data_IF_631176147359
#
_entry.id   IF_631176147359
#
_cell.length_a   1.000
_cell.length_b   1.000
_cell.length_c   1.000
_cell.angle_alpha   90.00
_cell.angle_beta   90.00
_cell.angle_gamma   90.00
#
_symmetry.space_group_name_H-M   'P 1'
#
loop_
_entity.id
_entity.type
_entity.pdbx_description
1 polymer ?
#
# COMPACT_ATOMS: atom_id res chain seq x y z
N UNK A 1 -3.27 3.20 28.40
CA UNK A 1 -4.61 2.94 29.18
C UNK A 1 -5.43 2.86 27.98
N UNK A 2 -5.93 1.78 27.13
CA UNK A 2 -6.27 1.17 26.04
C UNK A 2 -7.61 1.39 26.40
N UNK A 3 -8.98 2.09 25.53
CA UNK A 3 -10.06 2.48 25.80
C UNK A 3 -10.52 1.49 25.15
N UNK A 4 -11.22 0.56 25.93
CA UNK A 4 -12.05 -0.37 25.33
C UNK A 4 -13.14 -0.30 24.71
N UNK A 5 -13.02 -1.01 23.35
CA UNK A 5 -14.06 -1.05 22.10
C UNK A 5 -15.12 -1.46 22.54
N UNK A 6 -16.04 -0.50 22.85
CA UNK A 6 -17.54 -0.88 23.38
C UNK A 6 -17.99 -1.51 21.64
N UNK A 7 -18.61 -2.56 21.10
CA UNK A 7 -19.88 -2.92 20.74
C UNK A 7 -19.13 -2.06 19.08
N UNK A 8 -18.36 -2.73 18.29
CA UNK A 8 -18.29 -2.11 16.71
C UNK A 8 -19.33 -3.51 16.14
N UNK A 9 -20.45 -3.08 16.23
CA UNK A 9 -21.61 -3.51 15.65
C UNK A 9 -21.65 -3.09 14.03
N UNK A 10 -20.49 -4.48 13.17
CA UNK A 10 -20.55 -3.99 11.80
C UNK A 10 -21.58 -3.76 10.94
N UNK A 11 -21.67 -2.57 10.59
CA UNK A 11 -22.91 -1.87 9.64
C UNK A 11 -22.28 -2.13 8.30
N UNK A 12 -23.62 -3.01 7.62
CA UNK A 12 -22.97 -2.97 6.08
C UNK A 12 -22.27 -1.81 5.93
N UNK A 13 -21.17 -1.74 4.90
CA UNK A 13 -20.18 -0.74 4.30
C UNK A 13 -21.17 0.05 3.22
N UNK A 14 -21.26 1.40 3.41
CA UNK A 14 -21.84 2.26 2.77
C UNK A 14 -20.48 2.88 1.75
N UNK A 15 -20.30 2.80 0.75
CA UNK A 15 -19.07 3.79 -0.46
C UNK A 15 -20.09 5.38 -0.31
N UNK A 16 -19.06 6.09 -0.27
CA UNK A 16 -19.71 7.42 -0.31
C UNK A 16 -18.42 8.15 -0.87
N UNK A 17 -18.81 9.17 -2.11
CA UNK A 17 -17.76 9.80 -2.48
C UNK A 17 -17.44 11.26 -1.40
N UNK A 18 -16.53 11.39 -0.96
CA UNK A 18 -15.91 12.54 0.32
C UNK A 18 -16.36 14.32 -0.65
N UNK A 19 -17.05 14.55 -0.21
CA UNK A 19 -17.13 16.17 -0.55
C UNK A 19 -16.08 16.76 -0.21
N UNK A 20 -14.98 17.47 -0.36
CA UNK A 20 -13.77 17.91 -0.16
C UNK A 20 -14.32 19.63 -0.03
N UNK A 21 -13.97 20.42 0.70
CA UNK A 21 -13.91 22.07 0.73
C UNK A 21 -12.36 22.55 0.13
N UNK A 22 -12.78 23.65 -0.26
CA UNK A 22 -11.89 24.82 -0.41
C UNK A 22 -11.27 24.20 -1.94
N UNK A 23 -10.27 24.87 -2.48
CA UNK A 23 -9.85 25.40 -3.51
C UNK A 23 -8.66 24.48 -3.67
N UNK A 24 -8.14 23.93 -2.99
CA UNK A 24 -6.55 23.01 -3.15
C UNK A 24 -6.75 21.32 -2.68
N UNK A 25 -6.33 20.68 -3.90
CA UNK A 25 -6.40 19.64 -3.63
C UNK A 25 -5.02 18.71 -4.77
N UNK A 26 -4.99 17.75 -4.09
CA UNK A 26 -3.71 17.16 -5.19
C UNK A 26 -5.05 17.05 -6.70
N UNK A 27 -3.85 16.54 -7.55
CA UNK A 27 -4.62 16.36 -8.76
C UNK A 27 -4.41 14.67 -8.88
N UNK A 28 -5.33 14.58 -9.91
CA UNK A 28 -5.97 13.09 -10.01
C UNK A 28 -4.30 12.19 -10.35
N UNK A 29 -4.35 11.01 -9.70
CA UNK A 29 -3.32 10.70 -9.63
C UNK A 29 -3.35 9.00 -9.40
N UNK A 30 -2.35 8.16 -10.25
CA UNK A 30 -2.05 6.60 -10.02
C UNK A 30 -1.07 6.30 -9.78
N UNK A 31 -0.25 5.41 -8.47
CA UNK A 31 1.08 4.96 -8.54
C UNK A 31 1.36 5.82 -7.51
N UNK A 32 0.83 6.43 -6.72
CA UNK A 32 1.13 7.18 -5.25
C UNK A 32 0.45 6.50 -4.03
N UNK A 33 1.02 7.10 -2.63
CA UNK A 33 0.27 5.98 -1.27
C UNK A 33 -0.70 6.76 -0.67
N UNK A 34 -1.15 6.37 -0.14
CA UNK A 34 -2.23 7.35 1.26
C UNK A 34 -1.45 6.24 2.11
N UNK A 35 -1.84 7.08 3.62
CA UNK A 35 -1.57 7.15 4.71
C UNK A 35 -2.21 7.78 6.19
N UNK A 36 -3.03 7.44 7.26
CA UNK A 36 -3.76 7.79 8.10
C UNK A 36 -3.03 8.14 9.21
N UNK A 37 -3.03 9.05 10.33
CA UNK A 37 -3.09 9.25 11.85
C UNK A 37 -4.07 8.78 12.71
N UNK A 38 -5.54 8.91 12.17
CA UNK A 38 -6.96 9.16 12.41
C UNK A 38 -7.38 10.76 12.48
N UNK A 39 -6.55 11.52 12.21
CA UNK A 39 -7.21 13.01 12.38
C UNK A 39 -6.75 13.62 10.48
N UNK A 40 -5.82 12.54 9.71
CA UNK A 40 -5.52 13.38 8.53
C UNK A 40 -4.97 12.15 7.43
N UNK A 41 -5.18 12.32 6.37
CA UNK A 41 -4.89 11.09 5.25
C UNK A 41 -3.90 12.24 4.46
N UNK A 42 -2.65 11.15 4.94
CA UNK A 42 -1.28 11.67 3.66
C UNK A 42 -1.32 11.46 2.38
N UNK A 43 -1.07 12.19 1.32
CA UNK A 43 -0.86 11.46 -0.01
C UNK A 43 0.49 11.86 -0.16
N UNK A 44 1.62 10.99 -0.70
CA UNK A 44 2.61 10.97 -1.17
C UNK A 44 2.91 10.73 -2.92
N UNK A 45 3.68 11.40 -3.61
CA UNK A 45 3.95 11.32 -4.87
C UNK A 45 2.60 10.61 -5.84
N UNK A 46 2.61 9.75 -6.63
CA UNK A 46 2.51 9.04 -8.12
C UNK A 46 2.35 9.77 -9.42
N UNK A 47 1.58 9.84 -10.04
CA UNK A 47 1.88 10.41 -11.32
C UNK A 47 0.53 10.01 -11.94
N UNK A 48 0.39 11.21 -12.88
CA UNK A 48 -0.78 11.02 -14.46
C UNK A 48 -0.54 10.66 -15.86
N UNK A 49 -0.90 9.30 -16.68
CA UNK A 49 -0.40 9.44 -17.40
C UNK A 49 -0.94 10.69 -18.86
N UNK A 50 -2.20 11.07 -18.01
CA UNK A 50 -3.17 11.79 -18.99
C UNK A 50 -2.48 13.21 -18.85
N UNK A 51 -1.82 13.80 -17.98
CA UNK A 51 -1.27 14.92 -18.09
C UNK A 51 -0.44 15.40 -19.46
N UNK A 52 -0.98 16.87 -20.35
CA UNK A 52 0.20 16.89 -21.69
C UNK A 52 1.49 16.92 -20.84
N UNK A 53 2.67 16.31 -21.50
CA UNK A 53 3.72 16.70 -21.45
C UNK A 53 4.17 17.84 -21.81
N UNK A 54 3.29 18.96 -22.65
CA UNK A 54 3.74 20.36 -23.18
C UNK A 54 3.53 21.38 -22.16
N UNK A 55 3.17 21.26 -21.68
CA UNK A 55 2.46 22.51 -20.59
C UNK A 55 3.53 22.13 -19.09
N UNK A 56 4.39 20.80 -18.92
CA UNK A 56 5.11 21.40 -18.02
C UNK A 56 6.59 21.82 -18.53
N UNK A 57 7.62 22.58 -17.70
CA UNK A 57 8.57 22.57 -17.82
C UNK A 57 9.56 22.18 -17.96
N UNK A 58 10.64 22.00 -18.58
CA UNK A 58 11.92 21.01 -18.39
C UNK A 58 12.28 21.03 -16.85
N UNK A 59 12.43 22.40 -16.51
CA UNK A 59 12.91 22.53 -14.81
C UNK A 59 11.85 22.15 -14.05
N UNK A 60 10.69 21.88 -13.76
CA UNK A 60 9.83 22.12 -12.84
C UNK A 60 10.13 20.42 -12.57
N UNK A 61 9.83 20.36 -11.30
CA UNK A 61 10.22 19.28 -10.49
C UNK A 61 9.41 17.70 -10.99
N UNK A 62 8.37 18.32 -11.53
CA UNK A 62 7.29 17.08 -11.65
C UNK A 62 7.49 16.49 -13.58
N UNK A 63 8.45 17.23 -14.03
CA UNK A 63 8.64 16.93 -15.28
C UNK A 63 8.86 15.59 -15.36
N UNK A 64 9.17 14.96 -16.79
CA UNK A 64 9.00 13.70 -17.18
C UNK A 64 8.90 13.68 -18.37
N UNK A 65 9.65 13.02 -19.62
CA UNK A 65 10.11 12.70 -20.75
C UNK A 65 8.65 12.17 -21.22
N UNK A 66 8.00 11.36 -20.33
CA UNK A 66 6.90 9.73 -20.88
C UNK A 66 5.41 10.51 -20.01
N UNK A 67 5.97 10.72 -18.87
CA UNK A 67 4.80 11.06 -17.39
C UNK A 67 4.98 11.95 -16.92
N UNK A 68 4.09 12.87 -15.88
CA UNK A 68 4.42 13.66 -15.13
C UNK A 68 4.23 12.61 -13.90
N UNK A 69 5.33 12.82 -12.96
CA UNK A 69 5.37 12.82 -11.51
C UNK A 69 5.22 13.95 -10.86
N UNK A 70 4.64 13.48 -9.64
CA UNK A 70 4.32 14.28 -8.93
C UNK A 70 5.05 14.22 -7.66
N UNK A 71 5.87 15.12 -7.56
CA UNK A 71 6.78 15.18 -6.12
C UNK A 71 6.30 16.82 -5.36
N UNK A 72 4.94 15.69 -4.51
CA UNK A 72 4.56 16.45 -3.27
C UNK A 72 3.94 15.75 -2.35
N UNK A 73 3.89 16.41 -1.67
CA UNK A 73 3.14 15.68 0.20
C UNK A 73 1.72 16.70 -0.19
N UNK A 74 0.62 15.89 0.21
CA UNK A 74 -0.19 16.40 0.54
C UNK A 74 -0.98 15.91 2.21
N UNK A 75 -2.09 16.71 2.83
CA UNK A 75 -2.73 16.07 3.75
C UNK A 75 -4.25 16.09 3.87
N UNK A 76 -5.07 15.76 4.10
CA UNK A 76 -6.54 15.47 4.05
C UNK A 76 -7.00 15.61 5.44
N UNK A 77 -7.52 16.72 6.20
CA UNK A 77 -7.95 16.96 7.45
C UNK A 77 -9.50 16.11 7.07
N UNK A 78 -9.94 15.17 7.93
CA UNK A 78 -11.16 14.11 8.05
C UNK A 78 -11.95 15.12 8.83
N UNK A 79 -11.72 15.96 9.62
CA UNK A 79 -12.96 16.19 10.36
C UNK A 79 -13.35 17.71 9.37
N UNK A 80 -12.50 18.43 8.89
CA UNK A 80 -12.48 19.68 8.00
C UNK A 80 -12.91 19.58 6.77
N UNK A 81 -12.03 18.43 6.50
CA UNK A 81 -12.66 17.82 4.45
C UNK A 81 -12.22 18.93 3.93
N UNK A 82 -10.94 19.39 4.20
CA UNK A 82 -9.77 19.96 3.32
C UNK A 82 -8.52 19.37 3.06
N UNK A 83 -7.79 19.57 2.21
CA UNK A 83 -6.48 19.48 1.38
C UNK A 83 -5.29 20.56 1.87
N UNK A 84 -4.53 20.32 2.60
CA UNK A 84 -3.27 20.88 2.72
C UNK A 84 -2.05 20.47 1.78
N UNK A 85 -1.54 21.05 0.99
CA UNK A 85 -0.10 20.54 1.29
C UNK A 85 1.27 21.27 1.56
N UNK A 86 1.93 20.41 1.71
CA UNK A 86 3.36 20.65 2.53
C UNK A 86 4.40 21.02 1.62
N UNK A 87 5.47 22.49 1.79
CA UNK A 87 6.51 22.79 1.66
C UNK A 87 7.21 21.81 1.57
N UNK A 88 7.80 20.62 0.81
CA UNK A 88 8.76 20.27 1.41
C UNK A 88 9.34 19.83 0.24
N UNK A 89 10.83 20.75 0.35
CA UNK A 89 11.16 21.10 -0.32
C UNK A 89 13.04 20.33 -0.46
N UNK A 90 13.73 19.86 0.92
CA UNK A 90 14.18 19.29 0.99
C UNK A 90 14.36 17.47 0.91
N UNK A 91 15.31 16.96 0.44
CA UNK A 91 15.03 15.36 0.39
C UNK A 91 14.06 14.60 -0.64
N UNK A 92 13.05 15.44 -1.17
CA UNK A 92 11.78 14.80 -1.82
C UNK A 92 12.69 14.48 -2.77
N UNK A 93 12.49 12.53 -2.95
CA UNK A 93 13.44 11.74 -4.31
C UNK A 93 12.63 12.07 -5.64
N UNK A 94 13.07 11.32 -6.53
CA UNK A 94 12.47 11.44 -8.09
C UNK A 94 11.75 9.97 -8.16
N UNK A 95 11.74 9.11 -7.23
CA UNK A 95 11.27 8.09 -7.35
C UNK A 95 10.17 8.39 -6.96
N UNK A 96 9.04 8.64 -7.39
CA UNK A 96 7.59 9.00 -6.97
C UNK A 96 6.44 8.39 -7.51
N UNK A 97 6.96 7.24 -8.22
CA UNK A 97 5.78 6.73 -8.69
C UNK A 97 6.27 5.26 -7.90
N UNK A 98 5.22 4.17 -7.38
CA UNK A 98 4.93 3.07 -6.87
C UNK A 98 5.68 2.94 -5.83
N UNK A 99 6.08 3.21 -4.21
CA UNK A 99 6.92 3.72 -3.27
C UNK A 99 5.34 3.12 -2.61
N UNK A 100 6.04 2.37 -1.61
CA UNK A 100 4.97 2.31 -0.29
C UNK A 100 5.26 3.00 0.46
N UNK A 101 3.94 2.98 1.58
CA UNK A 101 4.21 4.44 2.75
C UNK A 101 2.94 3.43 3.88
N UNK A 102 3.46 3.94 5.08
CA UNK A 102 2.81 3.71 6.12
C UNK A 102 3.19 4.70 7.33
N UNK A 103 2.48 4.62 8.57
CA UNK A 103 2.37 5.18 9.63
C UNK A 103 2.77 4.37 11.13
N UNK A 104 3.74 5.11 11.32
CA UNK A 104 4.66 4.55 12.59
C UNK A 104 4.09 5.74 13.69
N UNK A 105 3.27 5.28 14.50
CA UNK A 105 3.00 6.87 15.77
C UNK A 105 3.04 8.16 14.58
N UNK A 106 3.65 9.27 14.69
CA UNK A 106 3.72 10.05 13.90
C UNK A 106 4.75 10.72 13.17
N UNK A 107 4.95 9.29 12.71
CA UNK A 107 5.94 9.27 11.53
C UNK A 107 5.55 8.45 10.46
N UNK A 108 5.49 9.35 8.88
CA UNK A 108 5.22 8.93 7.83
C UNK A 108 6.11 8.14 7.26
N UNK A 109 6.29 7.10 7.10
CA UNK A 109 7.44 6.15 6.53
C UNK A 109 7.29 6.01 5.04
N UNK A 110 8.22 6.09 4.70
CA UNK A 110 8.35 6.00 2.72
C UNK A 110 9.05 5.01 2.16
N UNK A 111 8.88 4.27 1.28
CA UNK A 111 9.81 3.23 0.68
C UNK A 111 10.06 3.02 -0.54
N UNK A 112 11.25 2.88 -1.15
CA UNK A 112 11.06 2.67 -2.29
C UNK A 112 10.54 3.60 -3.87
N UNK A 113 10.26 2.77 -4.67
CA UNK A 113 9.74 3.78 -5.81
C UNK A 113 10.12 3.72 -6.95
N UNK A 114 10.12 4.42 -8.08
CA UNK A 114 10.12 4.61 -9.34
C UNK A 114 10.42 5.55 -9.97
N UNK A 115 11.43 6.39 -10.70
CA UNK A 115 11.29 7.52 -11.81
C UNK A 115 10.59 6.92 -12.90
N UNK A 116 10.68 8.21 -13.82
CA UNK A 116 10.48 7.94 -15.46
C UNK A 116 11.75 7.66 -15.89
N UNK A 117 11.87 6.89 -16.78
CA UNK A 117 11.01 5.70 -17.17
C UNK A 117 10.98 4.79 -16.00
N UNK A 118 10.21 3.82 -15.98
CA UNK A 118 9.67 3.23 -14.12
C UNK A 118 10.64 1.94 -14.53
N UNK A 119 11.47 1.26 -13.63
CA UNK A 119 12.25 0.93 -13.47
C UNK A 119 13.90 1.37 -13.70
N UNK A 120 14.17 2.33 -14.54
CA UNK A 120 15.38 2.89 -15.06
C UNK A 120 15.69 3.26 -13.28
N UNK A 121 14.86 3.95 -12.70
CA UNK A 121 15.22 4.31 -11.26
C UNK A 121 15.10 3.79 -9.95
N UNK A 122 15.07 3.13 -9.44
CA UNK A 122 14.68 2.95 -8.12
C UNK A 122 15.41 3.44 -6.86
N UNK A 123 14.65 3.60 -5.59
CA UNK A 123 15.11 3.85 -5.09
C UNK A 123 15.03 2.67 -3.40
N UNK A 124 15.81 2.64 -2.75
CA UNK A 124 15.86 1.84 -1.20
C UNK A 124 16.09 2.48 -0.32
N UNK A 125 16.05 3.89 -0.36
CA UNK A 125 15.66 4.70 0.75
C UNK A 125 14.40 4.51 1.31
N UNK A 126 14.62 4.97 2.96
CA UNK A 126 13.46 5.05 3.48
C UNK A 126 13.53 6.48 4.05
N UNK A 127 12.15 7.20 3.49
CA UNK A 127 12.26 8.43 3.86
C UNK A 127 11.52 8.79 5.01
N UNK A 128 11.70 9.45 5.73
CA UNK A 128 10.41 9.45 7.38
C UNK A 128 10.19 11.02 6.80
N UNK A 129 8.92 11.39 7.34
CA UNK A 129 8.46 12.72 7.71
C UNK A 129 7.92 12.96 9.11
N UNK A 130 7.78 13.88 9.65
CA UNK A 130 7.23 14.15 11.05
C UNK A 130 5.51 14.49 11.24
N UNK A 131 5.30 13.90 10.93
CA UNK A 131 3.58 14.77 10.98
C UNK A 131 3.09 15.74 11.76
N UNK A 132 4.14 16.25 12.44
CA UNK A 132 3.87 17.79 13.72
C UNK A 132 3.99 18.83 12.91
N UNK A 133 2.99 19.77 13.18
CA UNK A 133 2.95 21.18 12.36
C UNK A 133 4.07 21.70 12.93
N UNK A 134 4.94 22.26 11.72
CA UNK A 134 6.05 23.15 11.49
C UNK A 134 7.30 22.16 10.62
N UNK A 135 7.39 20.40 10.78
CA UNK A 135 8.15 20.07 10.17
C UNK A 135 7.84 20.13 8.56
N UNK A 136 9.03 20.94 7.76
CA UNK A 136 8.89 21.05 6.17
C UNK A 136 10.19 19.99 5.70
N UNK A 137 10.88 18.94 6.20
CA UNK A 137 11.97 18.33 6.03
C UNK A 137 11.73 17.08 5.75
N UNK A 138 11.59 16.32 4.76
CA UNK A 138 12.03 14.56 4.47
C UNK A 138 13.47 14.45 5.46
N UNK A 139 13.40 13.32 6.17
CA UNK A 139 14.79 12.71 6.49
C UNK A 139 14.80 11.24 5.66
N UNK A 140 16.38 11.22 5.52
CA UNK A 140 16.80 9.80 4.96
C UNK A 140 17.41 9.29 6.27
N UNK A 141 16.62 8.48 6.35
CA UNK A 141 17.13 7.05 7.34
C UNK A 141 18.10 7.00 7.36
N UNK A 142 19.70 7.11 7.91
CA UNK A 142 21.16 6.59 7.63
C UNK A 142 20.85 5.02 8.20
N UNK A 143 21.17 3.90 7.45
CA UNK A 143 20.98 2.92 8.23
C UNK A 143 21.96 1.98 7.35
N UNK A 144 22.63 1.18 8.13
CA UNK A 144 23.95 0.09 7.66
C UNK A 144 23.50 -1.06 7.62
N UNK A 145 24.26 -1.97 7.23
CA UNK A 145 24.80 -3.41 7.09
C UNK A 145 23.46 -3.74 5.56
N UNK A 146 22.83 -4.67 5.41
CA UNK A 146 22.49 -5.92 4.26
C UNK A 146 21.23 -4.83 3.58
N UNK A 147 21.18 -4.06 3.01
CA UNK A 147 19.80 -3.44 2.38
C UNK A 147 19.23 -4.18 1.30
N UNK A 148 17.63 -4.19 1.41
CA UNK A 148 17.26 -4.48 -0.34
C UNK A 148 18.06 -3.78 -1.30
N UNK A 149 17.51 -4.62 -1.96
CA UNK A 149 17.96 -3.96 -3.77
C UNK A 149 17.02 -2.56 -3.69
N UNK A 150 17.34 -1.26 -4.92
CA UNK A 150 16.53 -0.22 -5.29
C UNK A 150 14.97 -1.16 -5.54
N UNK A 151 14.14 -0.57 -5.27
CA UNK A 151 12.69 -1.55 -5.90
C UNK A 151 10.93 -0.71 -5.65
N UNK A 152 10.92 -0.94 -6.57
CA UNK A 152 8.68 -0.56 -6.22
C UNK A 152 7.94 -1.03 -6.06
N UNK A 153 6.79 -0.97 -6.08
CA UNK A 153 5.61 -1.85 -5.71
C UNK A 153 5.75 -2.85 -4.87
N UNK A 154 6.21 -2.86 -3.58
CA UNK A 154 6.52 -3.80 -2.79
C UNK A 154 5.93 -3.21 -1.53
N UNK A 155 5.44 -4.08 -0.74
CA UNK A 155 4.76 -3.72 0.47
C UNK A 155 5.27 -3.49 2.00
N UNK A 156 5.42 -2.82 2.51
CA UNK A 156 6.18 -2.62 4.05
C UNK A 156 5.26 -2.45 5.14
N UNK A 157 5.59 -2.93 6.33
CA UNK A 157 4.93 -2.44 7.21
C UNK A 157 5.97 -2.15 8.56
N UNK A 158 5.38 -1.59 9.79
CA UNK A 158 6.46 -1.18 11.10
C UNK A 158 5.59 -2.34 11.94
N UNK A 159 6.48 -3.09 12.67
CA UNK A 159 6.15 -3.49 13.77
C UNK A 159 7.18 -3.93 14.57
N UNK A 160 6.86 -4.29 15.82
CA UNK A 160 7.57 -4.44 17.32
C UNK A 160 9.18 -3.66 17.24
N UNK A 161 9.12 -2.32 16.42
CA UNK A 161 10.08 -1.41 16.65
C UNK A 161 11.18 -1.79 15.20
N UNK A 162 10.58 -2.70 14.56
CA UNK A 162 11.28 -2.70 12.90
C UNK A 162 10.39 -2.30 12.05
N UNK A 163 11.07 -1.99 10.50
CA UNK A 163 10.71 -1.95 9.44
C UNK A 163 10.78 -2.95 8.42
N UNK A 164 10.18 -3.16 7.86
CA UNK A 164 9.53 -4.61 7.68
C UNK A 164 9.34 -4.51 5.47
N UNK A 165 10.21 -4.81 4.56
CA UNK A 165 9.91 -4.72 3.06
C UNK A 165 9.52 -5.87 2.84
N UNK A 166 8.92 -5.81 1.80
CA UNK A 166 7.84 -7.84 1.24
C UNK A 166 7.89 -7.49 -0.07
N UNK A 167 9.09 -8.69 -0.99
CA UNK A 167 8.95 -8.27 -1.90
C UNK A 167 8.58 -7.05 -3.31
N UNK A 168 8.31 -7.08 -4.36
CA UNK A 168 8.65 -5.65 -5.65
C UNK A 168 9.46 -6.14 -6.19
N UNK A 169 9.86 -5.20 -7.24
CA UNK A 169 10.79 -5.41 -8.40
C UNK A 169 11.59 -4.03 -8.59
N UNK A 170 12.56 -4.32 -9.23
CA UNK A 170 13.88 -3.16 -9.63
C UNK A 170 13.43 -3.11 -11.33
N UNK A 171 12.26 -3.24 -11.77
CA UNK A 171 11.80 -3.74 -13.02
C UNK A 171 12.20 -4.88 -14.30
N UNK A 172 12.97 -5.06 -14.19
CA UNK A 172 14.01 -6.20 -14.60
C UNK A 172 13.31 -7.80 -14.08
N UNK A 173 13.08 -7.77 -12.67
CA UNK A 173 13.23 -8.86 -11.87
C UNK A 173 11.84 -8.66 -10.86
N UNK A 174 10.77 -10.13 -10.51
CA UNK A 174 9.76 -9.23 -9.28
C UNK A 174 10.43 -10.70 -8.31
N UNK A 175 10.64 -9.65 -6.97
CA UNK A 175 11.02 -11.01 -5.74
C UNK A 175 10.15 -11.27 -4.74
N UNK A 176 10.54 -12.22 -3.63
CA UNK A 176 9.22 -12.37 -2.74
C UNK A 176 10.60 -11.93 -1.18
N UNK A 177 11.80 -11.31 -1.42
CA UNK A 177 12.30 -10.87 -0.57
C UNK A 177 11.73 -10.22 0.95
N UNK A 178 12.10 -10.65 2.11
CA UNK A 178 11.71 -9.89 3.12
C UNK A 178 13.05 -8.96 4.05
N UNK A 179 13.32 -7.92 4.28
CA UNK A 179 14.20 -7.67 4.64
C UNK A 179 13.55 -6.38 6.21
N UNK A 180 14.23 -6.85 6.74
CA UNK A 180 14.06 -6.28 8.49
C UNK A 180 14.97 -5.26 8.87
N UNK A 181 14.38 -3.79 9.08
CA UNK A 181 15.26 -2.47 9.71
C UNK A 181 14.93 -2.40 10.77
N UNK A 182 15.75 -2.46 11.84
CA UNK A 182 15.74 -2.34 13.26
C UNK A 182 16.02 -0.71 13.50
N UNK A 183 14.72 -0.26 14.20
CA UNK A 183 14.65 1.43 14.00
C UNK A 183 15.18 1.96 15.19
N UNK A 184 15.82 0.93 15.90
CA UNK A 184 16.48 1.44 17.33
C UNK A 184 18.04 1.41 16.76
N UNK A 185 18.44 0.40 16.09
CA UNK A 185 19.85 0.25 16.24
C UNK A 185 20.59 0.57 14.71
N UNK A 186 19.45 1.01 13.46
CA UNK A 186 19.60 1.69 12.38
C UNK A 186 20.07 0.48 11.51
N UNK A 187 20.10 -0.87 11.58
CA UNK A 187 20.96 -1.89 10.96
C UNK A 187 19.51 -2.62 10.12
N UNK A 188 20.24 -3.01 8.84
CA UNK A 188 19.23 -3.94 8.10
C UNK A 188 19.55 -5.43 7.86
N UNK A 189 18.62 -6.15 8.16
CA UNK A 189 19.14 -7.44 7.56
C UNK A 189 18.43 -8.45 6.58
N UNK A 190 18.74 -9.17 5.82
CA UNK A 190 17.47 -10.15 5.15
C UNK A 190 17.31 -11.04 6.02
N UNK A 191 15.95 -11.18 6.27
CA UNK A 191 15.32 -12.41 6.95
C UNK A 191 15.08 -14.10 6.12
N UNK A 192 14.68 -12.97 4.58
CA UNK A 192 14.31 -14.05 3.42
C UNK A 192 15.04 -13.70 2.27
N UNK A 193 15.60 -14.11 1.50
CA UNK A 193 15.84 -13.70 -0.16
C UNK A 193 15.87 -14.72 -1.08
N UNK A 194 15.03 -14.85 -1.71
CA UNK A 194 14.48 -16.21 -2.53
C UNK A 194 15.75 -16.21 -3.62
N UNK A 195 15.87 -17.65 -3.81
CA UNK A 195 16.88 -18.66 -4.25
C UNK A 195 16.33 -19.13 -5.59
N UNK A 196 15.18 -18.73 -6.04
CA UNK A 196 14.14 -19.45 -7.18
C UNK A 196 14.08 -20.78 -7.52
N UNK A 197 14.14 -21.70 -6.18
CA UNK A 197 13.83 -23.02 -6.16
C UNK A 197 12.82 -23.41 -5.67
N UNK A 198 12.14 -24.59 -6.71
CA UNK A 198 10.61 -24.99 -6.20
C UNK A 198 10.15 -25.08 -4.90
N UNK A 199 9.07 -24.87 -4.42
CA UNK A 199 8.40 -24.17 -3.32
C UNK A 199 8.59 -22.81 -2.69
N UNK A 200 8.88 -22.49 -3.38
CA UNK A 200 9.53 -21.07 -2.78
C UNK A 200 8.13 -20.23 -3.36
N UNK A 201 7.63 -18.71 -2.43
CA UNK A 201 6.49 -17.96 -3.35
C UNK A 201 7.54 -17.19 -4.49
N UNK A 202 6.14 -17.45 -5.59
CA UNK A 202 6.86 -16.75 -6.61
C UNK A 202 6.91 -15.25 -6.25
N UNK A 203 8.31 -14.82 -7.11
CA UNK A 203 8.49 -13.32 -6.90
C UNK A 203 7.49 -12.11 -7.20
N UNK A 204 6.78 -11.22 -6.15
CA UNK A 204 5.62 -10.47 -6.93
C UNK A 204 5.52 -8.73 -6.48
N UNK A 205 4.97 -7.78 -7.09
CA UNK A 205 5.04 -6.43 -7.01
C UNK A 205 3.17 -5.86 -6.83
N UNK A 206 3.39 -4.86 -6.30
CA UNK A 206 1.35 -4.31 -6.66
C UNK A 206 0.62 -5.81 -5.65
N UNK A 207 1.35 -6.11 -5.00
CA UNK A 207 0.74 -6.81 -3.70
C UNK A 207 0.56 -6.23 -2.60
N UNK A 208 -0.73 -6.56 -1.39
CA UNK A 208 -1.04 -5.78 -0.54
C UNK A 208 -0.40 -7.12 1.03
N UNK A 209 0.22 -6.43 2.09
CA UNK A 209 0.31 -7.32 3.38
C UNK A 209 -0.46 -7.15 4.47
N UNK A 210 -1.20 -7.65 4.87
CA UNK A 210 -1.06 -8.09 6.01
C UNK A 210 -1.40 -8.67 7.05
N UNK A 211 -0.95 -7.83 8.93
CA UNK A 211 0.08 -8.90 10.07
C UNK A 211 -0.97 -9.35 10.55
N UNK A 212 -0.90 -10.43 11.17
CA UNK A 212 -1.78 -11.35 12.62
C UNK A 212 -0.76 -11.72 13.03
N UNK A 213 -0.20 -11.02 14.18
CA UNK A 213 1.02 -11.94 15.33
C UNK A 213 2.07 -11.24 14.48
N UNK A 214 2.85 -12.60 14.32
CA UNK A 214 4.05 -12.60 13.96
C UNK A 214 4.32 -13.14 12.47
N UNK A 215 2.95 -13.19 11.95
CA UNK A 215 2.80 -13.78 10.61
C UNK A 215 2.40 -12.49 9.75
N UNK A 216 3.02 -12.54 8.16
CA UNK A 216 2.69 -11.63 7.70
C UNK A 216 1.86 -12.90 6.18
N UNK A 217 0.81 -11.59 5.84
CA UNK A 217 -0.11 -12.39 5.01
C UNK A 217 0.28 -11.77 3.48
N UNK A 218 0.23 -12.27 2.13
CA UNK A 218 0.82 -11.72 1.22
C UNK A 218 -0.42 -11.51 0.32
N UNK A 219 -0.87 -10.45 0.02
CA UNK A 219 -2.50 -10.57 -0.64
C UNK A 219 -2.50 -9.95 -2.39
N UNK A 220 -2.86 -10.99 -2.98
CA UNK A 220 -2.41 -10.97 -4.92
C UNK A 220 -1.07 -10.29 -5.14
N UNK A 221 -1.07 -9.53 -5.85
CA UNK A 221 0.08 -9.28 -6.81
C UNK A 221 0.27 -9.69 -7.88
N UNK A 222 1.27 -9.90 -8.13
CA UNK A 222 1.50 -10.51 -9.21
C UNK A 222 2.94 -10.06 -10.16
N UNK A 223 3.02 -9.96 -11.54
CA UNK A 223 4.40 -9.73 -12.30
C UNK A 223 3.31 -8.98 -13.75
N UNK A 224 4.56 -8.25 -14.30
CA UNK A 224 3.76 -7.91 -15.89
C UNK A 224 3.14 -7.96 -16.37
N UNK A 225 2.95 -9.88 -16.49
CA UNK A 225 2.00 -10.63 -17.67
C UNK A 225 1.09 -11.05 -16.62
N UNK A 226 1.04 -11.43 -15.27
CA UNK A 226 0.21 -12.05 -14.46
C UNK A 226 -0.61 -11.35 -13.07
N UNK A 227 -1.36 -11.63 -13.13
CA UNK A 227 -1.82 -11.44 -11.34
C UNK A 227 -1.98 -12.82 -10.86
N UNK A 228 -1.94 -12.93 -9.50
CA UNK A 228 -1.44 -13.97 -8.76
C UNK A 228 -3.49 -14.38 -7.86
N UNK A 229 -3.57 -15.62 -7.52
CA UNK A 229 -4.91 -16.12 -7.12
C UNK A 229 -4.78 -15.45 -5.69
N UNK A 230 -6.16 -16.02 -5.26
CA UNK A 230 -6.29 -15.22 -3.90
C UNK A 230 -6.46 -16.20 -3.08
N UNK A 231 -6.59 -17.83 -3.77
CA UNK A 231 -6.85 -18.58 -2.99
C UNK A 231 -5.89 -19.79 -2.58
N UNK A 232 -4.75 -18.87 -3.08
CA UNK A 232 -3.43 -19.44 -2.10
C UNK A 232 -2.63 -18.33 -2.06
N UNK A 233 -3.01 -18.12 -0.38
CA UNK A 233 -2.34 -16.67 0.56
C UNK A 233 -0.81 -17.46 1.07
N UNK A 234 0.19 -16.89 0.17
CA UNK A 234 1.38 -16.80 0.99
C UNK A 234 1.60 -16.06 2.23
N UNK A 235 2.15 -17.12 3.53
CA UNK A 235 1.91 -16.55 4.53
C UNK A 235 3.80 -16.74 5.11
N UNK A 236 4.02 -15.97 5.64
CA UNK A 236 5.60 -15.86 6.17
C UNK A 236 5.23 -15.99 7.68
N UNK A 237 5.78 -16.77 8.28
CA UNK A 237 6.59 -16.38 9.94
C UNK A 237 7.83 -15.49 10.33
N UNK A 238 7.28 -14.80 10.76
CA UNK A 238 8.74 -14.02 11.05
C UNK A 238 9.67 -14.62 12.83
N UNK A 239 8.78 -15.26 13.11
CA UNK A 239 9.76 -15.82 14.05
C UNK A 239 10.11 -17.28 13.81
N UNK A 240 10.20 -17.91 13.08
CA UNK A 240 10.55 -18.95 12.40
C UNK A 240 11.22 -18.67 10.74
N UNK A 241 10.95 -17.79 10.13
CA UNK A 241 11.72 -17.57 8.38
C UNK A 241 11.69 -18.63 7.95
N UNK A 242 10.28 -18.85 8.17
CA UNK A 242 9.70 -20.12 6.76
C UNK A 242 8.24 -19.61 6.47
N UNK A 243 8.30 -19.86 5.11
CA UNK A 243 6.94 -19.97 4.34
C UNK A 243 5.79 -20.68 4.64
N UNK A 244 4.88 -20.72 4.55
CA UNK A 244 3.62 -21.53 4.15
C UNK A 244 2.19 -20.72 3.33
N UNK A 245 1.74 -21.81 2.30
CA UNK A 245 0.74 -21.45 1.41
C UNK A 245 -0.96 -21.58 2.53
N UNK A 246 -1.32 -20.84 2.72
CA UNK A 246 -2.81 -20.81 2.98
C UNK A 246 -3.65 -20.89 2.49
N UNK A 247 -4.95 -21.90 2.47
CA UNK A 247 -5.96 -22.02 1.54
C UNK A 247 -7.23 -21.66 2.25
N UNK A 248 -7.48 -20.63 1.65
CA UNK A 248 -9.28 -19.69 2.64
C UNK A 248 -10.33 -20.28 1.27
N UNK A 249 -11.35 -20.93 2.83
CA UNK A 249 -12.66 -20.73 2.14
C UNK A 249 -13.27 -20.10 1.25
N UNK A 250 -14.10 -20.44 0.35
CA UNK A 250 -14.55 -19.78 -0.93
C UNK A 250 -16.30 -18.95 -0.10
N UNK A 251 -16.71 -18.41 -0.35
CA UNK A 251 -18.06 -17.43 -0.12
C UNK A 251 -18.76 -18.37 -0.53
N UNK A 252 -19.58 -19.01 0.70
CA UNK A 252 -20.71 -19.99 1.27
C UNK A 252 -22.16 -19.21 1.13
N UNK A 253 -22.24 -17.64 0.72
CA UNK A 253 -23.36 -17.24 0.80
C UNK A 253 -24.01 -16.66 -0.30
N UNK A 254 -23.34 -17.09 -1.74
CA UNK A 254 -23.61 -16.32 -2.83
C UNK A 254 -23.43 -17.75 -3.51
N UNK A 255 -24.07 -17.61 -4.71
CA UNK A 255 -24.47 -19.07 -6.02
C UNK A 255 -23.50 -18.37 -7.31
N UNK A 256 -22.93 -17.23 -7.58
CA UNK A 256 -22.62 -16.27 -8.63
C UNK A 256 -21.04 -16.54 -8.65
N UNK A 257 -20.50 -15.59 -7.62
CA UNK A 257 -19.13 -15.92 -7.63
C UNK A 257 -18.35 -16.59 -6.25
N UNK A 258 -18.00 -17.21 -6.50
CA UNK A 258 -17.50 -17.62 -4.78
C UNK A 258 -15.74 -17.63 -4.01
N UNK A 259 -15.18 -16.80 -5.41
CA UNK A 259 -13.84 -16.31 -4.56
C UNK A 259 -13.47 -15.04 -5.28
N UNK A 260 -12.64 -14.27 -4.98
CA UNK A 260 -12.15 -12.83 -5.21
C UNK A 260 -11.36 -13.72 -6.84
N UNK A 261 -11.24 -12.92 -7.61
CA UNK A 261 -10.38 -12.89 -8.90
C UNK A 261 -8.75 -12.58 -8.65
N UNK A 262 -8.05 -13.57 -9.56
CA UNK A 262 -6.72 -13.04 -9.65
C UNK A 262 -6.30 -11.65 -9.14
N UNK A 263 -5.96 -10.81 -8.95
CA UNK A 263 -5.53 -9.52 -8.97
C UNK A 263 -4.10 -8.78 -8.24
N UNK A 264 -4.05 -7.89 -9.20
CA UNK A 264 -2.92 -7.01 -9.08
C UNK A 264 -3.13 -5.19 -8.49
N UNK A 265 -2.48 -4.05 -7.85
CA UNK A 265 -2.63 -3.26 -8.28
C UNK A 265 -4.56 -2.94 -7.38
N UNK A 266 -4.97 -3.45 -6.65
CA UNK A 266 -5.83 -3.86 -5.60
C UNK A 266 -5.29 -2.37 -4.38
N UNK A 267 -5.86 -2.60 -3.94
CA UNK A 267 -5.72 -2.06 -2.16
C UNK A 267 -6.27 -2.83 -1.29
N UNK A 268 -5.91 -3.17 0.07
CA UNK A 268 -6.47 -4.00 1.06
C UNK A 268 -6.01 -3.28 2.36
N UNK A 269 -7.02 -3.00 3.11
CA UNK A 269 -6.96 -2.46 4.88
C UNK A 269 -6.90 -3.38 5.45
N UNK A 270 -6.58 -3.66 6.81
CA UNK A 270 -6.57 -4.25 7.72
C UNK A 270 -7.75 -3.69 9.03
N UNK A 271 -8.46 -4.63 9.76
CA UNK A 271 -9.14 -4.13 10.37
C UNK A 271 -9.04 -5.45 11.57
N UNK A 272 -8.80 -4.58 12.84
CA UNK A 272 -8.96 -6.01 14.06
C UNK A 272 -10.30 -5.39 14.97
N UNK A 273 -10.90 -6.48 14.34
CA UNK A 273 -12.56 -6.36 15.09
C UNK A 273 -12.35 -7.40 17.05
N UNK A 274 -13.32 -7.80 17.34
CA UNK A 274 -13.44 -8.55 18.44
C UNK A 274 -13.74 -9.50 17.99
N UNK A 275 -14.04 -10.16 16.48
CA UNK A 275 -14.02 -11.78 15.86
C UNK A 275 -13.02 -12.01 15.40
N UNK A 276 -11.57 -10.91 15.64
CA UNK A 276 -10.51 -11.24 14.55
C UNK A 276 -10.24 -10.44 14.15
N UNK A 277 -8.83 -10.31 13.20
CA UNK A 277 -8.56 -9.93 11.93
C UNK A 277 -9.48 -10.11 10.95
N UNK A 278 -9.54 -8.84 10.32
CA UNK A 278 -10.53 -8.75 9.02
C UNK A 278 -9.70 -8.27 7.60
N UNK A 279 -9.22 -8.48 7.00
CA UNK A 279 -8.41 -7.93 5.28
C UNK A 279 -9.66 -7.54 4.57
N UNK A 280 -9.76 -6.45 4.25
CA UNK A 280 -10.82 -6.00 3.21
C UNK A 280 -9.71 -5.59 1.92
N UNK A 281 -10.05 -6.52 0.81
CA UNK A 281 -9.59 -5.42 -0.77
C UNK A 281 -10.46 -4.67 -1.39
N UNK A 282 -10.11 -4.98 -2.83
CA UNK A 282 -11.13 -3.74 -3.21
C UNK A 282 -10.34 -3.11 -4.59
N UNK A 283 -11.35 -3.29 -5.44
CA UNK A 283 -10.54 -3.20 -6.98
C UNK A 283 -9.65 -3.88 -7.25
N UNK A 284 -8.69 -3.65 -7.91
CA UNK A 284 -8.05 -3.71 -8.61
C UNK A 284 -7.69 -4.84 -10.13
N UNK A 285 -6.96 -5.15 -10.72
CA UNK A 285 -6.99 -5.68 -12.20
C UNK A 285 -5.86 -6.93 -12.44
N UNK A 286 -6.58 -8.12 -12.89
CA UNK A 286 -5.98 -9.24 -13.44
C UNK A 286 -4.90 -9.12 -14.54
N UNK A 287 -4.71 -8.12 -15.24
CA UNK A 287 -4.47 -7.18 -16.53
C UNK A 287 -5.36 -7.31 -17.96
N UNK A 288 -6.64 -7.95 -17.49
CA UNK A 288 -8.02 -8.02 -18.55
C UNK A 288 -8.92 -7.04 -18.16
N UNK A 289 -8.96 -7.14 -16.99
CA UNK A 289 -10.06 -6.59 -16.72
C UNK A 289 -10.11 -5.76 -15.26
N UNK A 290 -10.72 -4.61 -14.95
CA UNK A 290 -10.60 -4.28 -13.50
C UNK A 290 -11.30 -4.25 -12.96
N UNK A 291 -11.76 -4.06 -11.47
CA UNK A 291 -12.96 -5.17 -10.49
C UNK A 291 -13.24 -3.60 -10.45
N UNK A 292 -14.39 -3.66 -9.80
CA UNK A 292 -15.14 -2.82 -8.48
C UNK A 292 -15.51 -3.32 -7.10
N UNK A 293 -15.20 -4.72 -7.09
CA UNK A 293 -16.03 -5.31 -6.12
C UNK A 293 -14.91 -4.73 -4.84
N UNK A 294 -15.72 -5.44 -4.14
CA UNK A 294 -14.87 -5.58 -2.29
C UNK A 294 -14.83 -6.53 -1.77
N UNK A 295 -13.58 -6.99 -1.29
CA UNK A 295 -13.85 -8.69 -0.71
C UNK A 295 -13.60 -8.18 0.67
N UNK A 296 -14.17 -9.22 1.83
CA UNK A 296 -13.30 -9.50 3.21
C UNK A 296 -12.55 -10.82 3.18
N UNK A 297 -11.81 -11.11 4.03
CA UNK A 297 -10.58 -12.08 4.11
C UNK A 297 -11.09 -12.09 5.78
N UNK A 298 -11.31 -12.74 6.59
CA UNK A 298 -11.31 -13.14 7.90
C UNK A 298 -10.73 -14.09 8.09
N UNK A 299 -9.71 -13.93 8.67
CA UNK A 299 -8.45 -14.60 9.50
C UNK A 299 -9.03 -15.73 10.32
N UNK A 300 -10.27 -15.55 11.22
CA UNK A 300 -9.82 -16.31 12.08
C UNK A 300 -10.47 -17.62 11.53
N UNK A 301 -11.87 -17.71 10.69
CA UNK A 301 -12.16 -18.37 9.86
C UNK A 301 -11.25 -19.08 8.43
N UNK A 302 -10.88 -18.38 8.21
CA UNK A 302 -9.55 -18.10 6.88
C UNK A 302 -10.88 -18.52 5.76
N UNK A 303 -11.65 -17.46 5.73
CA UNK A 303 -12.46 -17.47 4.58
C UNK A 303 -12.86 -15.88 3.89
N UNK A 304 -13.51 -16.01 2.76
CA UNK A 304 -13.41 -14.81 1.84
C UNK A 304 -14.71 -14.33 2.14
N UNK A 305 -15.32 -13.42 1.80
CA UNK A 305 -16.30 -13.23 1.81
C UNK A 305 -17.01 -12.24 0.68
N UNK A 306 -17.80 -11.91 -0.09
CA UNK A 306 -18.05 -10.65 -1.07
C UNK A 306 -19.22 -10.09 -0.11
N UNK A 307 -19.15 -8.60 -0.47
CA UNK A 307 -19.53 -7.35 -0.31
C UNK A 307 -20.74 -6.84 -0.99
N UNK A 308 -21.47 -7.92 -0.97
CA UNK A 308 -22.53 -7.91 -2.14
C UNK A 308 -23.28 -6.45 -2.36
N UNK A 309 -23.88 -5.57 -0.67
CA UNK A 309 -24.46 -4.41 -1.13
C UNK A 309 -23.33 -3.55 -1.38
N UNK A 310 -21.94 -3.32 -1.12
CA UNK A 310 -20.98 -2.87 -1.67
C UNK A 310 -20.04 -2.69 -2.86
N UNK A 311 -20.05 -2.02 -3.91
CA UNK A 311 -19.57 -1.73 -4.87
C UNK A 311 -18.49 -0.51 -4.65
N UNK A 312 -17.23 -0.47 -5.41
CA UNK A 312 -17.12 0.85 -5.89
C UNK A 312 -17.33 1.56 -6.97
N UNK A 313 -18.04 3.03 -6.79
CA UNK A 313 -18.48 3.56 -7.69
C UNK A 313 -18.35 3.21 -9.32
N UNK A 314 -16.84 3.09 -10.01
CA UNK A 314 -16.46 2.28 -10.98
C UNK A 314 -15.52 1.28 -10.46
N UNK A 315 -15.23 0.46 -11.65
CA UNK A 315 -13.78 -0.34 -11.60
C UNK A 315 -12.17 0.59 -11.12
N UNK A 316 -11.89 0.21 -10.61
CA UNK A 316 -10.43 0.87 -10.57
C UNK A 316 -9.46 0.23 -9.68
N UNK A 317 -8.11 0.63 -10.30
CA UNK A 317 -6.95 0.45 -10.18
C UNK A 317 -5.50 0.96 -10.04
N UNK A 318 -4.76 1.18 -9.59
CA UNK A 318 -3.61 2.15 -9.10
C UNK A 318 -3.60 2.90 -7.83
N UNK A 319 -4.95 2.92 -7.21
CA UNK A 319 -5.73 3.70 -6.48
C UNK A 319 -5.39 3.26 -4.93
N UNK A 320 -4.99 3.77 -4.07
CA UNK A 320 -4.52 3.69 -2.79
C UNK A 320 -5.56 3.88 -1.47
N UNK A 321 -5.54 2.80 -0.74
CA UNK A 321 -6.39 2.95 0.69
C UNK A 321 -5.64 3.13 1.90
N UNK A 322 -6.32 3.69 3.23
CA UNK A 322 -5.96 3.53 4.25
C UNK A 322 -7.23 3.80 5.46
N UNK A 323 -7.23 3.01 6.01
CA UNK A 323 -8.44 2.88 7.13
C UNK A 323 -8.08 3.66 8.59
N UNK A 324 -8.76 4.26 8.85
CA UNK A 324 -8.98 4.66 10.76
C UNK A 324 -8.87 3.78 11.53
N UNK A 325 -8.13 4.28 12.84
CA UNK A 325 -8.35 3.43 14.42
C UNK A 325 -10.06 2.84 14.50
N UNK A 326 -11.01 3.88 14.11
CA UNK A 326 -12.58 3.49 14.12
C UNK A 326 -12.92 3.09 13.17
N UNK A 327 -12.67 2.00 12.13
CA UNK A 327 -12.51 1.30 10.79
C UNK A 327 -13.48 2.01 9.60
N UNK A 328 -13.00 3.63 9.70
CA UNK A 328 -13.43 3.79 8.16
C UNK A 328 -12.27 3.73 7.38
N UNK A 329 -12.64 3.33 5.81
CA UNK A 329 -11.86 2.95 4.60
C UNK A 329 -11.61 4.35 4.20
N UNK A 330 -11.00 5.24 3.77
CA UNK A 330 -10.24 6.06 2.86
C UNK A 330 -10.52 5.46 1.76
N UNK A 331 -10.36 5.70 0.44
CA UNK A 331 -9.67 5.49 -1.29
C UNK A 331 -9.69 6.80 -1.43
N UNK A 332 -8.23 6.79 -2.44
CA UNK A 332 -7.94 8.16 -3.08
C UNK A 332 -7.26 7.76 -4.37
N UNK A 333 -7.65 8.39 -5.58
CA UNK A 333 -6.57 8.10 -6.98
C UNK A 333 -7.03 6.50 -7.74
N UNK A 334 -6.68 6.30 -8.27
CA UNK A 334 -6.32 5.02 -9.29
C UNK A 334 -6.70 6.06 -10.53
N UNK A 335 -7.42 4.77 -11.63
CA UNK A 335 -7.62 4.63 -13.25
C UNK A 335 -8.17 4.05 -12.91
#
# INVERSE_FOLDING_TARGET
>A
MSIPRKDYIFKPFKVTKVKCRGFGRPRPRSGHRIACDDVNIYCFGGYNPSLPLTNIPRDNPTWSPERPLFKELWSFSIASRKWKQHNVVENMPEELASNAMCMNGRYLMIFGGTGAPFGNRCSNDVIVWRTCPGDAKLQILDAVGTRPPGQYGQAILCHDGCFYTIGGTNGFAYNCDIYRLDLRTMVWIPLYVGTGQEGEPIGRYRHEVARVGDKLYIIGGGTGEWAFELMEIPMYDLQTNTWSILIPKADDSTSDTLSPLPRKCHSAVQIDTPEGVQIFIAGGSDGQSVFDDIWRLSIPELQWRRMQKTVLPHPLYFHSSTVTSYGCMYMFGGM
#
